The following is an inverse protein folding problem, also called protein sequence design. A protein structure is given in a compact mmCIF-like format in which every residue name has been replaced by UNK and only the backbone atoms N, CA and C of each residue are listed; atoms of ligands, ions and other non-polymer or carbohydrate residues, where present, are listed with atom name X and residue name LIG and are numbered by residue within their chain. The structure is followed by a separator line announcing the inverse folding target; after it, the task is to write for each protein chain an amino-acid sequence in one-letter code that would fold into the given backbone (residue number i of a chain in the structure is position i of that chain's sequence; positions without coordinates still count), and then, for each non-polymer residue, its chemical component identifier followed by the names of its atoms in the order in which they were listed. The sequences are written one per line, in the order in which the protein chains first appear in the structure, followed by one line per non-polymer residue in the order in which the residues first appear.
data_IF_383565985247
#
_entry.id   IF_383565985247
#
_cell.length_a   1.000
_cell.length_b   1.000
_cell.length_c   1.000
_cell.angle_alpha   90.00
_cell.angle_beta   90.00
_cell.angle_gamma   90.00
#
_symmetry.space_group_name_H-M   'P 1'
#
loop_
_entity.id
_entity.type
_entity.pdbx_description
1 polymer ?
#
# COMPACT_ATOMS: atom_id res chain seq x y z
N UNK A 1 5.71 3.52 40.69
CA UNK A 1 6.60 3.42 39.63
C UNK A 1 6.66 2.39 38.78
N UNK A 2 7.18 1.10 38.58
CA UNK A 2 7.28 0.08 37.23
C UNK A 2 6.00 -0.30 36.82
N UNK A 3 4.64 -0.26 37.72
CA UNK A 3 3.58 -0.23 36.60
C UNK A 3 3.50 0.78 35.20
N UNK A 4 3.81 1.85 35.32
CA UNK A 4 3.44 3.19 34.38
C UNK A 4 4.60 2.84 33.09
N UNK A 5 5.35 2.05 33.56
CA UNK A 5 6.87 2.20 32.01
C UNK A 5 5.95 0.89 31.25
N UNK A 6 5.51 -0.19 32.10
CA UNK A 6 4.88 -1.49 31.46
C UNK A 6 3.55 -0.61 30.80
N UNK A 7 2.75 -0.01 31.37
CA UNK A 7 1.59 0.71 30.56
C UNK A 7 1.99 1.64 29.50
N UNK A 8 3.02 2.51 29.37
CA UNK A 8 3.66 3.07 28.04
C UNK A 8 4.67 2.38 27.00
N UNK A 9 4.92 0.91 27.87
CA UNK A 9 5.54 0.34 26.53
C UNK A 9 4.56 -0.71 25.67
N UNK A 10 3.14 -0.54 26.75
CA UNK A 10 2.23 -1.60 26.00
C UNK A 10 1.58 -0.38 25.04
N UNK A 11 1.26 0.67 25.18
CA UNK A 11 0.78 1.76 23.90
C UNK A 11 1.15 1.87 22.98
N UNK A 12 2.39 1.90 23.13
CA UNK A 12 3.84 1.89 22.08
C UNK A 12 3.63 1.04 20.60
N UNK A 13 3.43 0.07 21.55
CA UNK A 13 3.47 -1.75 21.09
C UNK A 13 2.00 -1.63 20.18
N UNK A 14 1.09 -1.23 20.78
CA UNK A 14 -0.52 -1.12 20.25
C UNK A 14 -0.51 -0.14 18.62
N UNK A 15 0.01 1.19 19.25
CA UNK A 15 0.37 1.89 18.18
C UNK A 15 0.76 1.52 16.97
N UNK A 16 2.25 1.08 17.42
CA UNK A 16 2.94 1.00 16.10
C UNK A 16 1.99 -0.60 15.01
N UNK A 17 1.56 -1.62 15.94
CA UNK A 17 0.40 -2.26 15.24
C UNK A 17 -0.34 -2.29 14.60
N UNK A 18 -1.34 -1.18 15.58
CA UNK A 18 -2.75 -0.89 14.54
C UNK A 18 -1.54 0.04 13.15
N UNK A 19 -0.75 1.07 13.36
CA UNK A 19 -0.18 1.78 12.06
C UNK A 19 -0.11 0.73 10.59
N UNK A 20 0.89 -0.11 11.51
CA UNK A 20 1.40 -1.06 10.28
C UNK A 20 0.05 -2.07 9.59
N UNK A 21 -0.81 -1.98 10.61
CA UNK A 21 -2.11 -2.91 9.78
C UNK A 21 -3.33 -1.90 8.85
N UNK A 22 -3.08 -0.94 9.35
CA UNK A 22 -4.11 0.07 8.30
C UNK A 22 -3.38 0.35 6.76
N UNK A 23 -2.08 0.67 7.19
CA UNK A 23 -0.79 0.53 5.98
C UNK A 23 -1.22 -0.48 4.88
N UNK A 24 -0.85 -1.55 5.35
CA UNK A 24 -1.35 -2.84 4.71
C UNK A 24 -2.60 -3.12 4.05
N UNK A 25 -3.69 -2.88 4.70
CA UNK A 25 -4.90 -2.58 4.17
C UNK A 25 -5.23 -1.37 2.89
N UNK A 26 -4.56 -0.26 3.18
CA UNK A 26 -4.30 0.85 2.25
C UNK A 26 -3.30 0.31 1.08
N UNK A 27 -2.49 -0.05 1.20
CA UNK A 27 -1.26 -0.94 0.22
C UNK A 27 -2.32 -2.09 -1.10
N UNK A 28 -2.66 -3.01 0.08
CA UNK A 28 -3.97 -3.93 -0.79
C UNK A 28 -5.24 -3.27 -1.59
N UNK A 29 -5.72 -2.09 -1.13
CA UNK A 29 -7.15 -1.66 -2.02
C UNK A 29 -6.36 -0.64 -2.65
N UNK A 30 -5.33 -0.37 -2.67
CA UNK A 30 -5.00 0.61 -4.09
C UNK A 30 -3.98 -0.21 -4.81
N UNK A 31 -3.72 -1.01 -4.71
CA UNK A 31 -2.70 -2.09 -5.73
C UNK A 31 -4.23 -3.25 -6.07
N UNK A 32 -5.52 -3.31 -5.92
CA UNK A 32 -6.66 -3.67 -6.77
C UNK A 32 -7.23 -2.42 -6.92
N UNK A 33 -7.33 -1.38 -7.00
CA UNK A 33 -7.72 -0.33 -7.64
C UNK A 33 -7.15 -0.10 -9.03
N UNK A 34 -5.43 -0.44 -8.90
CA UNK A 34 -4.35 -0.55 -10.01
C UNK A 34 -4.81 -1.60 -10.74
N UNK A 35 -5.17 -2.76 -10.11
CA UNK A 35 -5.17 -3.98 -11.09
C UNK A 35 -6.15 -3.98 -11.58
N UNK A 36 -7.38 -3.32 -11.04
CA UNK A 36 -8.78 -3.49 -12.00
C UNK A 36 -8.70 -2.12 -13.30
N UNK A 37 -7.65 -0.85 -13.06
CA UNK A 37 -7.57 -0.34 -13.53
C UNK A 37 -6.87 -0.61 -14.86
N UNK A 38 -5.64 -1.50 -14.73
CA UNK A 38 -4.99 -2.35 -15.56
C UNK A 38 -5.73 -3.53 -16.40
N UNK A 39 -6.59 -3.99 -15.70
CA UNK A 39 -7.49 -5.38 -16.14
C UNK A 39 -8.20 -5.24 -17.12
N UNK A 40 -8.35 -4.07 -17.85
CA UNK A 40 -9.26 -4.11 -19.29
C UNK A 40 -8.58 -4.20 -20.28
N UNK A 41 -6.80 -4.59 -19.84
CA UNK A 41 -5.88 -4.96 -20.95
C UNK A 41 -4.60 -6.30 -20.17
N UNK A 42 -4.64 -7.11 -21.56
CA UNK A 42 -4.01 -8.10 -21.00
C UNK A 42 -2.51 -8.00 -19.77
N UNK A 43 -2.12 -7.05 -19.79
CA UNK A 43 -0.77 -6.66 -18.96
C UNK A 43 -0.81 -6.05 -17.93
N UNK A 44 -1.59 -6.36 -17.22
CA UNK A 44 -1.83 -6.03 -15.58
C UNK A 44 -0.85 -6.20 -14.59
N UNK A 45 -0.63 -7.60 -15.33
CA UNK A 45 0.84 -8.20 -14.30
C UNK A 45 2.05 -8.14 -14.76
N UNK A 46 2.19 -7.52 -16.24
CA UNK A 46 3.27 -7.32 -16.54
C UNK A 46 3.52 -5.55 -16.70
N UNK A 47 2.71 -4.81 -16.18
CA UNK A 47 2.63 -3.61 -15.93
C UNK A 47 4.06 -2.91 -15.04
N UNK A 48 5.08 -2.00 -15.46
CA UNK A 48 5.50 -1.66 -14.78
C UNK A 48 5.57 -0.94 -12.84
N UNK A 49 4.70 -0.06 -13.39
CA UNK A 49 3.90 0.53 -12.43
C UNK A 49 3.73 -0.47 -11.15
N UNK A 50 2.28 -1.39 -11.64
CA UNK A 50 1.80 -2.79 -10.81
C UNK A 50 3.32 -3.36 -10.36
N UNK A 51 4.06 -3.98 -10.58
CA UNK A 51 5.06 -5.10 -10.37
C UNK A 51 5.93 -4.10 -8.89
N UNK A 52 6.34 -2.58 -9.56
CA UNK A 52 6.85 -2.11 -8.45
C UNK A 52 6.33 -1.72 -7.38
N UNK A 53 4.50 -1.23 -7.43
CA UNK A 53 4.05 -1.29 -5.82
C UNK A 53 3.72 -2.26 -5.21
N UNK A 54 3.77 -3.82 -5.88
CA UNK A 54 3.94 -5.40 -5.61
C UNK A 54 5.41 -5.15 -4.85
N UNK A 55 6.61 -5.14 -6.13
CA UNK A 55 7.63 -5.10 -4.82
C UNK A 55 7.61 -4.62 -3.85
N UNK A 56 7.27 -3.09 -3.15
CA UNK A 56 7.49 -2.46 -2.34
C UNK A 56 6.30 -2.87 -1.22
N UNK A 57 5.43 -3.50 -1.51
CA UNK A 57 4.59 -4.90 -0.69
C UNK A 57 5.51 -6.04 -0.33
N UNK A 58 5.73 -6.37 -0.95
CA UNK A 58 6.95 -7.92 -0.43
C UNK A 58 7.77 -7.63 0.40
N UNK A 59 8.30 -6.07 0.47
CA UNK A 59 9.18 -5.56 1.24
C UNK A 59 8.68 -5.16 2.43
N UNK A 60 7.36 -5.36 2.72
CA UNK A 60 6.64 -4.65 4.09
C UNK A 60 6.31 -2.51 3.95
N UNK A 61 6.85 -2.32 2.63
CA UNK A 61 7.00 -1.03 3.05
C UNK A 61 5.64 -0.44 2.21
N UNK A 62 4.35 -0.84 3.22
CA UNK A 62 3.15 -0.48 3.02
C UNK A 62 2.74 0.57 2.33
N UNK A 63 3.05 1.81 2.83
CA UNK A 63 2.90 3.38 2.55
C UNK A 63 3.60 3.61 0.83
N UNK A 64 4.55 3.25 0.94
CA UNK A 64 5.40 3.39 -0.55
C UNK A 64 4.59 2.48 -1.53
N UNK A 65 4.05 1.16 -1.02
CA UNK A 65 2.67 0.45 -2.12
C UNK A 65 1.68 1.46 -2.28
N UNK A 66 1.63 2.01 -1.24
CA UNK A 66 0.02 2.79 -1.41
C UNK A 66 0.24 3.94 -2.76
N UNK A 67 1.19 4.42 -2.41
CA UNK A 67 2.00 5.55 -3.28
C UNK A 67 2.16 5.36 -4.63
N UNK A 68 2.81 4.33 -4.22
CA UNK A 68 3.01 3.74 -5.88
C UNK A 68 1.84 3.49 -6.78
N UNK A 69 0.82 2.43 -6.06
CA UNK A 69 -0.17 1.98 -6.93
C UNK A 69 -0.72 2.75 -7.70
N UNK A 70 -1.38 4.10 -6.37
CA UNK A 70 -1.78 5.16 -6.91
C UNK A 70 -1.76 5.98 -7.75
N UNK A 71 -0.48 6.09 -7.91
CA UNK A 71 0.43 7.25 -8.52
C UNK A 71 0.16 6.82 -10.15
N UNK A 72 0.71 5.36 -10.19
CA UNK A 72 0.38 4.39 -11.64
C UNK A 72 -0.94 4.91 -11.51
N UNK A 73 -2.22 4.53 -10.64
CA UNK A 73 -3.21 4.18 -11.54
C UNK A 73 -3.72 5.67 -11.77
N UNK A 74 -3.22 7.14 -11.50
CA UNK A 74 -3.59 8.39 -11.88
C UNK A 74 -2.94 8.61 -13.17
N UNK A 75 -1.58 7.79 -13.77
CA UNK A 75 -1.61 7.68 -14.70
C UNK A 75 -2.15 7.38 -16.04
N UNK A 76 -2.42 5.91 -15.51
CA UNK A 76 -3.64 5.30 -16.80
C UNK A 76 -4.67 6.10 -16.72
N UNK A 77 -5.48 6.65 -15.71
CA UNK A 77 -6.48 6.89 -15.76
C UNK A 77 -6.03 8.69 -16.96
N UNK A 78 -5.09 9.46 -16.63
CA UNK A 78 -4.71 10.55 -17.58
C UNK A 78 -4.30 10.02 -18.96
N UNK A 79 -3.72 8.45 -19.37
CA UNK A 79 -3.21 8.24 -20.54
C UNK A 79 -4.69 7.89 -21.46
N UNK A 80 -5.32 8.08 -20.79
CA UNK A 80 -6.85 7.33 -21.25
C UNK A 80 -8.03 8.30 -21.54
N UNK A 81 -8.12 9.36 -20.94
CA UNK A 81 -8.41 10.55 -20.89
C UNK A 81 -7.87 11.78 -22.13
N UNK A 82 -6.51 11.16 -22.66
CA UNK A 82 -5.84 12.27 -23.51
C UNK A 82 -5.94 11.32 -25.21
#
# INVERSE_FOLDING_TARGET
MKLRFILLLFSFLLAGNALASNDRRECKLELRKLNDALSTNYTSQNHHGYRKAKASRDNEEYKKCASQARKARERLERDRDA
#
